data_IF_068023669171
#
_entry.id   IF_068023669171
#
_cell.length_a   1.000
_cell.length_b   1.000
_cell.length_c   1.000
_cell.angle_alpha   90.00
_cell.angle_beta   90.00
_cell.angle_gamma   90.00
#
_symmetry.space_group_name_H-M   'P 1'
#
loop_
_entity.id
_entity.type
_entity.pdbx_description
1 polymer ?
#
# COMPACT_ATOMS: atom_id res chain seq x y z
N UNK A 1 4.78 -12.83 -19.28
CA UNK A 1 4.16 -12.66 -17.90
C UNK A 1 4.03 -11.28 -17.67
N UNK A 2 2.93 -11.16 -16.89
CA UNK A 2 2.61 -9.34 -16.69
C UNK A 2 3.45 -9.02 -15.40
N UNK A 3 3.90 -7.76 -15.61
CA UNK A 3 4.64 -6.86 -14.75
C UNK A 3 4.10 -6.09 -13.80
N UNK A 4 4.73 -5.78 -13.09
CA UNK A 4 4.02 -5.37 -11.43
C UNK A 4 3.47 -4.02 -12.02
N UNK A 5 4.00 -2.93 -12.94
CA UNK A 5 3.22 -2.59 -13.46
C UNK A 5 1.61 -2.31 -14.36
N UNK A 6 1.69 -3.90 -15.19
CA UNK A 6 0.41 -4.63 -15.38
C UNK A 6 -0.47 -4.73 -14.29
N UNK A 7 0.15 -5.02 -13.07
CA UNK A 7 -0.54 -5.41 -12.32
C UNK A 7 -1.32 -4.69 -11.16
N UNK A 8 -0.63 -3.35 -11.42
CA UNK A 8 -0.71 -1.96 -10.76
C UNK A 8 -1.87 -1.40 -11.15
N UNK A 9 -1.89 -1.48 -12.77
CA UNK A 9 -3.36 -0.79 -13.58
C UNK A 9 -3.93 -1.70 -14.07
N UNK A 10 -4.03 -3.15 -13.16
CA UNK A 10 -5.50 -4.26 -14.27
C UNK A 10 -6.42 -3.63 -12.71
N UNK A 11 -7.86 -3.19 -14.24
CA UNK A 11 -9.30 -2.60 -13.19
C UNK A 11 -9.45 -4.17 -12.66
N UNK A 12 -9.20 -4.00 -11.02
CA UNK A 12 -9.95 -5.10 -10.17
C UNK A 12 -11.62 -4.69 -9.90
N UNK A 13 -11.81 -5.84 -9.31
CA UNK A 13 -13.13 -5.40 -8.61
C UNK A 13 -13.19 -5.34 -7.32
N UNK A 14 -12.98 -3.32 -7.17
CA UNK A 14 -13.53 -2.83 -6.45
C UNK A 14 -14.64 -2.32 -5.91
N UNK A 15 -14.62 -1.38 -4.57
CA UNK A 15 -15.97 -0.99 -3.96
C UNK A 15 -16.47 -1.69 -2.67
N UNK A 16 -17.33 -0.57 -2.22
CA UNK A 16 -17.70 -1.29 -0.47
C UNK A 16 -18.56 -2.29 -0.86
N UNK A 17 -18.56 -3.48 -0.01
CA UNK A 17 -19.15 -4.62 0.38
C UNK A 17 -19.28 -4.78 1.41
N UNK A 18 -20.56 -5.68 2.28
CA UNK A 18 -20.49 -6.39 3.38
C UNK A 18 -19.46 -7.12 3.42
N UNK A 19 -18.67 -6.98 4.85
CA UNK A 19 -17.93 -8.03 4.96
C UNK A 19 -18.27 -9.93 5.20
N UNK A 20 -17.81 -10.77 4.69
CA UNK A 20 -18.68 -11.97 4.62
C UNK A 20 -18.57 -13.09 6.00
N UNK A 21 -17.73 -12.41 6.44
CA UNK A 21 -17.54 -12.86 8.54
C UNK A 21 -16.28 -12.29 9.01
N UNK A 22 -16.22 -11.85 10.40
CA UNK A 22 -15.51 -11.72 11.02
C UNK A 22 -13.85 -12.57 10.93
N UNK A 23 -12.76 -11.38 11.20
CA UNK A 23 -11.65 -11.70 11.01
C UNK A 23 -10.67 -10.90 11.49
N UNK A 24 -10.39 -11.31 12.56
CA UNK A 24 -9.07 -10.14 13.07
C UNK A 24 -10.39 -9.24 14.08
N UNK A 25 -9.63 -7.69 13.02
CA UNK A 25 -10.49 -6.42 13.65
C UNK A 25 -11.40 -6.33 12.99
N UNK A 26 -12.24 -7.43 12.10
CA UNK A 26 -13.30 -7.03 11.27
C UNK A 26 -14.44 -7.73 11.53
N UNK A 27 -15.70 -7.07 11.71
CA UNK A 27 -16.57 -7.87 12.17
C UNK A 27 -17.52 -8.19 10.69
N UNK A 28 -18.31 -9.04 10.91
CA UNK A 28 -19.32 -9.74 9.60
C UNK A 28 -20.54 -8.70 9.28
N UNK A 29 -20.75 -8.16 8.50
CA UNK A 29 -22.03 -7.28 7.91
C UNK A 29 -21.17 -5.49 7.85
N UNK A 30 -20.32 -5.64 8.68
CA UNK A 30 -19.42 -4.50 8.47
C UNK A 30 -19.56 -3.78 6.86
N UNK A 31 -19.77 -2.64 6.62
CA UNK A 31 -19.25 -1.89 5.16
C UNK A 31 -17.76 -1.77 5.21
N UNK A 32 -17.31 -2.91 4.36
CA UNK A 32 -15.77 -3.53 4.09
C UNK A 32 -15.62 -2.94 2.51
N UNK A 33 -14.22 -1.67 2.17
CA UNK A 33 -13.73 -1.44 0.93
C UNK A 33 -12.67 -2.50 0.57
N UNK A 34 -13.32 -3.04 -0.78
CA UNK A 34 -12.16 -3.54 -1.13
C UNK A 34 -11.41 -2.74 -2.48
N UNK A 35 -10.57 -2.27 -1.76
CA UNK A 35 -9.71 -1.29 -2.68
C UNK A 35 -8.85 -1.54 -4.59
N UNK A 36 -8.58 -1.11 -5.13
CA UNK A 36 -7.65 -1.50 -6.27
C UNK A 36 -6.43 -1.22 -5.58
N UNK A 37 -5.22 -1.71 -6.74
CA UNK A 37 -3.71 -1.26 -6.18
C UNK A 37 -3.40 0.15 -6.31
N UNK A 38 -4.39 1.03 -7.70
CA UNK A 38 -4.07 2.35 -7.93
C UNK A 38 -5.30 2.85 -6.88
N UNK A 39 -5.82 3.11 -6.30
CA UNK A 39 -6.49 3.35 -4.69
C UNK A 39 -5.30 3.81 -3.50
N UNK A 40 -4.65 2.39 -3.46
CA UNK A 40 -3.34 2.26 -2.46
C UNK A 40 -2.40 3.43 -3.23
N UNK A 41 -2.10 3.26 -4.21
CA UNK A 41 -0.65 4.08 -4.41
C UNK A 41 -1.25 5.59 -4.51
N UNK A 42 -2.56 5.92 -4.98
CA UNK A 42 -2.91 7.36 -4.92
C UNK A 42 -2.94 8.03 -3.42
N UNK A 43 -3.42 6.76 -2.72
CA UNK A 43 -3.77 7.10 -1.01
C UNK A 43 -1.77 7.62 -0.43
N UNK A 44 -1.55 6.66 -1.02
CA UNK A 44 0.23 6.77 -0.46
C UNK A 44 1.04 8.00 -1.02
N UNK A 45 0.71 8.27 -2.47
CA UNK A 45 1.17 9.40 -2.98
C UNK A 45 1.00 10.83 -1.91
N UNK A 46 -0.62 10.52 -1.08
CA UNK A 46 -0.89 12.09 -0.55
C UNK A 46 -0.25 12.15 0.83
N UNK A 47 0.08 11.07 1.21
CA UNK A 47 1.08 10.74 2.57
C UNK A 47 2.10 11.83 1.88
N UNK A 48 2.40 13.13 2.87
CA UNK A 48 3.44 14.45 2.91
C UNK A 48 4.98 13.59 3.27
N UNK A 49 6.16 14.14 2.47
CA UNK A 49 7.56 14.11 3.00
C UNK A 49 7.69 13.90 4.63
N UNK A 50 8.46 13.37 5.00
CA UNK A 50 8.27 12.96 6.41
C UNK A 50 7.41 12.72 7.69
N UNK A 51 6.42 12.08 6.82
CA UNK A 51 5.48 11.54 7.58
C UNK A 51 5.34 10.10 7.33
N UNK A 52 4.95 9.32 8.38
CA UNK A 52 4.96 8.15 8.69
C UNK A 52 3.67 7.71 8.84
N UNK A 53 2.74 6.70 8.46
CA UNK A 53 1.81 5.87 8.90
C UNK A 53 1.65 4.59 8.76
N UNK A 54 1.32 3.88 9.72
CA UNK A 54 1.45 2.34 9.69
C UNK A 54 -0.05 1.62 8.88
N UNK A 55 0.26 0.28 8.32
CA UNK A 55 -0.47 -0.10 7.68
C UNK A 55 -2.41 0.15 7.98
N UNK A 56 -2.08 0.16 10.13
CA UNK A 56 -3.66 0.45 10.41
C UNK A 56 -4.05 1.12 9.85
N UNK A 57 -3.80 2.37 10.40
CA UNK A 57 -3.91 3.90 10.04
C UNK A 57 -4.32 3.96 8.30
N UNK A 58 -3.37 3.23 7.78
CA UNK A 58 -4.02 3.47 6.17
C UNK A 58 -5.12 2.65 5.76
N UNK A 59 -5.35 1.65 6.34
CA UNK A 59 -6.64 0.64 6.37
C UNK A 59 -7.79 1.68 6.79
N UNK A 60 -7.79 2.47 7.55
CA UNK A 60 -8.55 2.76 8.31
C UNK A 60 -8.98 4.39 7.48
N UNK A 61 -8.05 5.13 7.48
CA UNK A 61 -8.25 6.38 6.70
C UNK A 61 -8.55 5.74 5.14
N UNK A 62 -8.27 4.87 4.13
CA UNK A 62 -9.24 3.96 3.01
C UNK A 62 -10.25 4.11 2.91
N UNK A 63 -10.90 3.95 3.84
CA UNK A 63 -12.08 3.15 4.23
C UNK A 63 -12.74 4.21 4.39
N UNK A 64 -12.60 5.06 5.66
CA UNK A 64 -13.17 6.60 5.88
C UNK A 64 -13.15 7.44 4.14
N UNK A 65 -12.22 7.55 3.51
CA UNK A 65 -12.80 8.46 1.95
C UNK A 65 -13.21 7.60 1.23
N UNK A 66 -13.68 6.05 1.16
CA UNK A 66 -14.97 5.65 0.63
C UNK A 66 -16.00 5.19 1.36
N UNK A 67 -16.35 5.99 2.37
CA UNK A 67 -17.50 6.10 3.23
C UNK A 67 -17.80 4.14 3.32
N UNK A 68 -16.37 3.63 3.64
CA UNK A 68 -16.71 2.01 4.73
C UNK A 68 -16.42 2.32 5.83
N UNK A 69 -16.50 1.32 6.91
CA UNK A 69 -16.01 1.18 7.92
C UNK A 69 -14.92 0.77 8.27
N UNK A 70 -14.43 -0.36 7.31
CA UNK A 70 -12.94 -1.20 7.36
C UNK A 70 -12.25 -0.78 5.79
N UNK A 71 -11.50 -1.59 5.86
CA UNK A 71 -10.62 -1.77 3.95
C UNK A 71 -10.55 -3.42 4.75
N UNK A 72 -10.65 -4.11 3.47
CA UNK A 72 -10.28 -6.08 3.21
C UNK A 72 -8.61 -5.69 4.17
N UNK A 73 -8.20 -6.87 4.66
CA UNK A 73 -7.24 -6.76 5.69
C UNK A 73 -6.14 -7.65 4.54
N UNK A 74 -6.75 -8.21 3.74
CA UNK A 74 -5.94 -9.69 3.09
C UNK A 74 -5.27 -8.79 1.48
N UNK A 75 -6.23 -8.28 0.73
CA UNK A 75 -6.25 -7.67 -0.69
C UNK A 75 -5.11 -6.45 -0.39
N UNK A 76 -5.53 -5.58 0.90
CA UNK A 76 -4.41 -4.38 1.41
C UNK A 76 -2.68 -5.15 1.58
N UNK A 77 -2.72 -5.92 2.01
CA UNK A 77 -1.19 -6.63 1.85
C UNK A 77 -0.41 -7.08 0.36
N UNK A 78 -1.63 -7.51 -0.30
CA UNK A 78 -1.42 -7.62 -1.52
C UNK A 78 -0.80 -6.29 -2.33
N UNK A 79 -2.19 -5.22 -2.55
CA UNK A 79 -1.94 -4.35 -3.43
C UNK A 79 -0.74 -3.29 -2.35
N UNK A 80 -0.42 -3.38 -0.86
CA UNK A 80 1.16 -2.57 -0.47
C UNK A 80 2.48 -3.14 -1.43
N UNK A 81 2.60 -4.40 -1.69
CA UNK A 81 3.51 -5.00 -2.18
C UNK A 81 3.65 -4.83 -3.84
N UNK A 82 2.06 -4.86 -4.28
CA UNK A 82 2.60 -4.54 -5.61
C UNK A 82 2.46 -2.90 -6.32
N UNK A 83 2.39 -1.94 -5.34
CA UNK A 83 3.07 -0.84 -5.28
C UNK A 83 4.53 -0.58 -5.44
N UNK A 84 5.16 -1.08 -4.32
CA UNK A 84 6.46 -1.15 -3.90
C UNK A 84 6.95 -1.86 -5.08
N UNK A 85 6.92 -3.06 -5.95
CA UNK A 85 7.46 -3.81 -6.56
C UNK A 85 7.41 -3.03 -7.87
N UNK A 86 6.17 -2.24 -8.00
CA UNK A 86 5.75 -1.12 -9.28
C UNK A 86 6.75 -0.51 -9.30
N UNK A 87 6.58 0.35 -8.32
CA UNK A 87 7.92 1.54 -8.50
C UNK A 87 9.30 1.44 -8.30
N UNK A 88 9.67 0.32 -7.88
CA UNK A 88 11.27 -0.16 -8.06
C UNK A 88 11.08 -0.30 -9.49
N UNK A 89 10.13 -1.41 -9.99
CA UNK A 89 9.94 -1.36 -12.09
C UNK A 89 10.36 0.45 -12.52
N UNK A 90 9.70 1.06 -11.91
CA UNK A 90 9.72 2.37 -12.24
C UNK A 90 10.82 2.88 -12.41
N UNK A 91 11.84 2.96 -11.25
CA UNK A 91 13.35 3.58 -11.13
C UNK A 91 14.32 2.62 -11.65
N UNK A 92 13.74 1.34 -12.00
CA UNK A 92 15.06 0.14 -13.04
C UNK A 92 14.43 1.14 -14.97
N UNK A 93 13.23 1.44 -14.86
CA UNK A 93 12.97 2.34 -16.09
C UNK A 93 13.83 3.76 -16.12
N UNK A 94 14.56 4.18 -15.60
CA UNK A 94 15.30 5.43 -15.14
C UNK A 94 14.16 6.64 -15.17
N UNK A 95 12.61 6.11 -13.96
CA UNK A 95 11.91 7.09 -13.40
C UNK A 95 12.54 7.66 -12.18
N UNK A 96 12.53 8.76 -11.85
CA UNK A 96 13.34 9.51 -10.91
C UNK A 96 12.17 9.42 -9.55
N UNK A 97 13.18 9.36 -8.55
CA UNK A 97 12.71 8.70 -7.24
C UNK A 97 11.30 9.80 -6.69
N UNK A 98 11.10 11.06 -7.11
CA UNK A 98 9.84 11.27 -6.93
C UNK A 98 8.72 11.75 -7.53
N UNK A 99 9.01 10.66 -8.88
CA UNK A 99 7.97 9.98 -9.44
C UNK A 99 7.21 9.18 -9.15
N UNK A 100 8.00 8.43 -8.39
CA UNK A 100 7.42 6.68 -7.77
C UNK A 100 6.81 7.35 -6.59
N UNK A 101 5.60 6.48 -6.37
CA UNK A 101 5.27 5.96 -5.05
C UNK A 101 6.29 5.89 -3.49
N UNK A 102 5.69 7.14 -2.75
CA UNK A 102 6.77 6.95 -1.44
C UNK A 102 5.76 5.81 -0.43
N UNK A 103 6.35 4.66 -0.88
CA UNK A 103 5.52 3.36 0.02
C UNK A 103 6.41 3.09 1.18
N UNK A 104 7.60 3.81 1.24
CA UNK A 104 8.23 3.71 2.42
C UNK A 104 7.81 4.53 3.68
N UNK A 105 6.83 5.86 3.10
CA UNK A 105 5.74 6.23 4.23
C UNK A 105 5.15 5.40 4.99
N UNK A 106 4.45 4.10 4.34
CA UNK A 106 3.65 3.28 5.01
C UNK A 106 4.54 1.60 5.27
N UNK A 107 5.46 1.21 4.44
CA UNK A 107 6.29 0.49 4.58
C UNK A 107 7.46 0.52 5.54
N UNK A 108 7.94 0.01 6.72
CA UNK A 108 8.92 -0.08 7.57
C UNK A 108 9.66 -1.59 6.96
N UNK A 109 11.23 -1.40 7.54
CA UNK A 109 11.97 -2.45 7.49
C UNK A 109 11.68 -3.84 8.23
N UNK A 110 10.21 -3.94 9.47
CA UNK A 110 9.94 -4.57 10.25
C UNK A 110 8.53 -5.37 9.17
N UNK A 111 8.03 -4.59 8.69
CA UNK A 111 6.41 -5.06 7.64
C UNK A 111 6.61 -6.47 6.86
N UNK A 112 5.80 -7.68 6.96
CA UNK A 112 5.92 -8.09 6.52
C UNK A 112 6.32 -8.35 4.63
N UNK A 113 5.09 -7.29 4.36
CA UNK A 113 5.83 -7.07 2.78
C UNK A 113 7.23 -6.68 2.63
N UNK A 114 7.28 -5.89 3.20
CA UNK A 114 8.91 -5.07 2.96
C UNK A 114 9.95 -6.38 2.48
N UNK A 115 9.99 -7.53 3.45
CA UNK A 115 10.83 -8.92 3.88
C UNK A 115 10.21 -9.69 2.32
N UNK A 116 9.14 -9.57 2.02
CA UNK A 116 8.55 -9.88 0.01
C UNK A 116 9.24 -8.93 -1.00
N UNK A 117 9.83 -7.80 -0.85
CA UNK A 117 10.23 -7.54 -1.77
C UNK A 117 11.25 -7.92 -2.71
N UNK A 118 11.12 -7.88 -4.43
CA UNK A 118 12.26 -8.12 -5.10
C UNK A 118 13.95 -7.45 -4.66
N UNK A 119 13.99 -6.19 -3.79
CA UNK A 119 15.21 -5.66 -3.70
C UNK A 119 15.58 -5.76 -2.35
N UNK A 120 14.84 -6.01 -1.36
CA UNK A 120 14.82 -6.41 -0.12
C UNK A 120 14.27 -5.34 0.56
N UNK A 121 15.11 -5.08 2.00
CA UNK A 121 14.73 -3.72 2.84
C UNK A 121 15.72 -2.72 3.31
N UNK A 122 16.78 -2.85 2.17
CA UNK A 122 18.12 -1.99 2.04
C UNK A 122 17.18 -0.72 2.07
N UNK A 123 17.09 -0.55 0.30
CA UNK A 123 15.95 0.47 -0.16
C UNK A 123 15.33 1.50 0.91
N UNK A 124 14.07 0.46 1.48
CA UNK A 124 13.11 0.84 2.28
C UNK A 124 13.84 1.72 3.41
N UNK A 125 14.45 0.92 3.70
CA UNK A 125 15.57 1.59 5.36
C UNK A 125 16.04 3.24 4.96
N UNK A 126 17.06 3.16 3.72
CA UNK A 126 17.24 4.50 3.14
C UNK A 126 16.28 5.59 2.69
N UNK A 127 15.19 5.35 1.95
CA UNK A 127 14.57 6.03 2.14
C UNK A 127 14.12 6.55 3.63
N UNK A 128 13.29 5.80 4.36
CA UNK A 128 12.74 6.02 5.25
C UNK A 128 13.71 7.18 6.58
N UNK A 129 15.45 6.77 6.41
CA UNK A 129 16.56 7.55 6.80
C UNK A 129 16.27 8.97 6.23
N UNK A 130 16.38 9.08 4.76
CA UNK A 130 16.35 10.43 3.68
C UNK A 130 15.18 11.41 4.60
N UNK A 131 14.00 10.61 5.14
CA UNK A 131 12.89 11.28 5.46
C UNK A 131 13.01 11.43 6.78
N UNK A 132 14.04 11.13 7.71
CA UNK A 132 13.78 11.88 9.39
C UNK A 132 13.28 10.00 9.71
N UNK A 133 12.41 9.62 8.81
CA UNK A 133 11.81 8.02 9.52
C UNK A 133 12.35 7.07 10.31
N UNK A 134 11.76 6.19 11.33
CA UNK A 134 13.13 5.56 11.65
C UNK A 134 12.42 4.49 10.81
N UNK A 135 13.98 3.38 10.60
CA UNK A 135 14.08 2.08 9.50
C UNK A 135 12.74 1.59 9.81
#
# INVERSE_FOLDING_TARGET
MKSWNDRLNTPGINGVKPTPHTIGDVVEGQPMLVPTARQVEDFIRSIPKGVEMDVRALRTALAIEHGAQVTCPVTIGYHLRTVAEAANEDLERGMELSAIAPFWRVLDTNAPTTKKLSFGAEFVAAQRKREGLKP
#
